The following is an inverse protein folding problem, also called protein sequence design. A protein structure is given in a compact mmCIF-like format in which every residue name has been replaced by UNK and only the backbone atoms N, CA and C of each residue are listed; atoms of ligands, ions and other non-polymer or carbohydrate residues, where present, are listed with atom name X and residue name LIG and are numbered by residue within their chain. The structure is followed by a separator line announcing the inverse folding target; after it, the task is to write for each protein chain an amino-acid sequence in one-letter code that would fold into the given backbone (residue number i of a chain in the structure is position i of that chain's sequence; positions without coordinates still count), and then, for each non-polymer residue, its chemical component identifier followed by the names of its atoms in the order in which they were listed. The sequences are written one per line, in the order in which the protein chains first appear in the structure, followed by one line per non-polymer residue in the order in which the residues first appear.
data_IF_471529813800
#
_entry.id   IF_471529813800
#
_cell.length_a   1.000
_cell.length_b   1.000
_cell.length_c   1.000
_cell.angle_alpha   90.00
_cell.angle_beta   90.00
_cell.angle_gamma   90.00
#
_symmetry.space_group_name_H-M   'P 1'
#
loop_
_entity.id
_entity.type
_entity.pdbx_description
1 polymer ?
#
# COMPACT_ATOMS: atom_id res chain seq x y z
N UNK A 1 69.81 -10.40 -43.61
CA UNK A 1 69.86 -8.64 -42.67
C UNK A 1 68.18 -9.74 -42.21
N UNK A 2 67.26 -9.92 -41.35
CA UNK A 2 66.58 -10.18 -41.92
C UNK A 2 65.57 -9.21 -41.03
N UNK A 3 64.34 -8.66 -41.64
CA UNK A 3 63.66 -7.86 -41.26
C UNK A 3 62.65 -8.06 -40.08
N UNK A 4 62.55 -6.54 -39.02
CA UNK A 4 61.94 -6.97 -37.80
C UNK A 4 60.76 -6.30 -37.87
N UNK A 5 59.73 -7.11 -37.99
CA UNK A 5 58.15 -6.75 -37.97
C UNK A 5 57.95 -6.19 -36.91
N UNK A 6 57.78 -5.29 -36.52
CA UNK A 6 56.88 -4.59 -35.70
C UNK A 6 55.46 -4.51 -35.59
N UNK A 7 54.79 -5.42 -34.25
CA UNK A 7 53.41 -5.15 -33.86
C UNK A 7 52.94 -4.78 -33.42
N UNK A 8 51.66 -3.94 -34.25
CA UNK A 8 50.94 -3.07 -33.15
C UNK A 8 50.20 -3.44 -31.61
N UNK A 9 51.10 -2.99 -30.67
CA UNK A 9 49.96 -3.15 -29.51
C UNK A 9 48.35 -2.78 -29.98
N UNK A 10 47.52 -3.77 -29.88
CA UNK A 10 46.17 -3.74 -29.11
C UNK A 10 45.93 -3.05 -27.65
N UNK A 11 45.73 -1.84 -28.04
CA UNK A 11 44.70 -1.13 -26.78
C UNK A 11 43.52 -2.23 -26.40
N UNK A 12 43.71 -2.27 -25.66
CA UNK A 12 42.20 -3.10 -25.20
C UNK A 12 41.63 -1.72 -24.40
N UNK A 13 40.78 -1.05 -25.25
CA UNK A 13 39.91 -0.06 -24.46
C UNK A 13 38.68 -0.57 -23.88
N UNK A 14 39.06 -0.78 -22.22
CA UNK A 14 38.11 -1.44 -21.14
C UNK A 14 36.62 -0.49 -21.70
N UNK A 15 36.06 -1.36 -21.64
CA UNK A 15 34.31 -0.17 -21.89
C UNK A 15 33.98 -0.63 -20.10
N UNK A 16 33.48 0.58 -19.42
CA UNK A 16 33.47 1.40 -18.59
C UNK A 16 31.71 0.38 -18.75
N UNK A 17 31.85 -0.58 -18.00
CA UNK A 17 30.47 -0.86 -17.94
C UNK A 17 29.54 0.55 -16.61
N UNK A 18 28.21 0.56 -17.46
CA UNK A 18 27.50 1.62 -16.97
C UNK A 18 27.31 1.14 -15.42
N UNK A 19 27.54 1.83 -14.43
CA UNK A 19 27.35 1.69 -12.79
C UNK A 19 26.35 2.03 -13.00
N UNK A 20 25.18 0.36 -13.05
CA UNK A 20 24.04 0.40 -12.77
C UNK A 20 23.60 1.22 -11.17
N UNK A 21 22.77 2.36 -11.24
CA UNK A 21 22.56 2.61 -10.24
C UNK A 21 21.65 1.87 -9.35
N UNK A 22 22.31 1.60 -7.89
CA UNK A 22 21.40 0.66 -6.80
C UNK A 22 19.99 0.86 -6.34
N UNK A 23 19.17 0.41 -6.71
CA UNK A 23 18.19 0.64 -6.08
C UNK A 23 18.47 0.92 -4.77
N UNK A 24 17.72 1.77 -4.06
CA UNK A 24 17.35 2.87 -2.88
C UNK A 24 16.43 1.89 -2.07
N UNK A 25 16.53 1.28 -0.68
CA UNK A 25 15.80 0.70 0.32
C UNK A 25 15.36 1.61 1.24
N UNK A 26 14.39 1.59 1.64
CA UNK A 26 14.02 2.11 2.79
C UNK A 26 13.00 0.43 3.60
N UNK A 27 13.36 0.06 4.53
CA UNK A 27 13.32 -0.73 5.23
C UNK A 27 12.39 -0.65 6.37
N UNK A 28 11.01 -1.01 6.79
CA UNK A 28 10.08 -0.74 7.93
C UNK A 28 9.21 -1.96 8.37
N UNK A 29 10.08 -2.50 9.24
CA UNK A 29 8.96 -3.29 10.17
C UNK A 29 9.47 -2.87 12.06
N UNK A 30 8.33 -3.61 12.62
CA UNK A 30 8.79 -3.29 14.01
C UNK A 30 9.58 -4.53 14.67
N UNK A 31 9.38 -5.44 13.74
CA UNK A 31 10.31 -6.64 14.37
C UNK A 31 11.85 -6.52 14.07
N UNK A 32 12.60 -6.67 15.32
CA UNK A 32 14.39 -6.37 14.58
C UNK A 32 14.58 -7.52 13.94
N UNK A 33 14.51 -8.65 14.56
CA UNK A 33 15.29 -10.12 13.76
C UNK A 33 14.41 -10.17 12.61
N UNK A 34 13.46 -10.05 12.33
CA UNK A 34 12.52 -10.28 10.68
C UNK A 34 13.58 -9.25 9.63
N UNK A 35 13.49 -7.56 10.85
CA UNK A 35 14.24 -6.70 9.73
C UNK A 35 15.57 -7.05 9.50
N UNK A 36 16.46 -7.51 10.48
CA UNK A 36 17.38 -7.54 10.42
C UNK A 36 17.80 -8.81 9.39
N UNK A 37 16.57 -9.92 8.95
CA UNK A 37 16.86 -11.28 8.19
C UNK A 37 16.92 -10.85 6.57
N UNK A 38 15.42 -9.59 7.03
CA UNK A 38 15.43 -8.90 4.97
C UNK A 38 16.35 -7.87 4.90
N UNK A 39 17.04 -7.21 5.47
CA UNK A 39 18.10 -6.76 5.34
C UNK A 39 19.08 -7.55 4.58
N UNK A 40 19.66 -8.44 5.40
CA UNK A 40 20.77 -9.59 4.72
C UNK A 40 20.29 -9.79 3.18
N UNK A 41 19.21 -10.30 3.54
CA UNK A 41 18.41 -10.45 1.83
C UNK A 41 18.71 -9.69 1.17
N UNK A 42 18.16 -8.30 1.21
CA UNK A 42 17.89 -7.21 0.42
C UNK A 42 19.63 -6.53 -0.13
N UNK A 43 20.45 -6.59 1.02
CA UNK A 43 22.08 -6.16 0.79
C UNK A 43 22.84 -7.23 0.23
N UNK A 44 21.98 -8.77 0.09
CA UNK A 44 22.61 -9.83 -0.58
C UNK A 44 22.59 -9.79 -2.11
N UNK A 45 21.46 -8.86 -2.33
CA UNK A 45 20.89 -8.96 -4.11
C UNK A 45 21.96 -7.40 -4.75
N UNK A 46 22.28 -7.91 -5.50
CA UNK A 46 23.44 -7.18 -6.89
C UNK A 46 22.58 -6.22 -7.32
N UNK A 47 22.62 -4.42 -6.60
CA UNK A 47 22.20 -3.50 -7.49
C UNK A 47 20.68 -2.95 -5.80
N UNK A 48 21.10 -3.46 -5.32
CA UNK A 48 19.90 -3.15 -4.09
C UNK A 48 21.30 -2.18 -3.27
N UNK A 49 20.28 -1.52 -2.41
CA UNK A 49 21.16 -0.46 -0.97
C UNK A 49 20.07 -0.24 -0.04
N UNK A 50 20.19 -0.82 0.92
CA UNK A 50 19.30 -0.53 2.06
C UNK A 50 19.75 0.76 2.85
N UNK A 51 19.34 1.85 2.90
CA UNK A 51 20.01 3.18 2.79
C UNK A 51 19.46 3.59 4.17
N UNK A 52 18.23 3.01 4.83
CA UNK A 52 17.58 3.12 6.54
C UNK A 52 16.26 2.11 6.75
N UNK A 53 16.55 1.81 7.98
CA UNK A 53 15.45 0.78 8.91
C UNK A 53 15.15 1.64 9.45
N UNK A 54 13.99 1.08 9.64
CA UNK A 54 12.80 1.67 10.58
C UNK A 54 12.32 0.85 11.49
N UNK A 55 11.62 0.90 12.73
CA UNK A 55 11.25 0.24 13.76
C UNK A 55 9.58 0.94 13.85
N UNK A 56 9.10 1.88 13.53
CA UNK A 56 8.32 2.63 13.65
C UNK A 56 8.25 3.51 12.46
N UNK A 57 6.24 3.78 12.48
CA UNK A 57 5.51 4.49 11.34
C UNK A 57 6.40 5.90 11.04
N UNK A 58 6.34 6.84 12.40
CA UNK A 58 7.15 8.21 12.14
C UNK A 58 8.51 8.21 11.92
N UNK A 59 9.46 7.32 11.84
CA UNK A 59 10.69 6.76 11.94
C UNK A 59 11.06 6.50 10.05
N UNK A 60 9.99 5.59 9.37
CA UNK A 60 10.01 5.29 7.83
C UNK A 60 9.68 6.82 7.32
N UNK A 61 8.40 7.25 7.94
CA UNK A 61 8.06 8.25 7.02
C UNK A 61 9.31 9.76 7.21
N UNK A 62 10.18 9.80 8.05
CA UNK A 62 11.42 10.50 8.27
C UNK A 62 12.54 10.11 7.11
N UNK A 63 12.81 8.69 7.46
CA UNK A 63 13.94 7.92 6.62
C UNK A 63 13.69 8.35 4.93
N UNK A 64 11.85 8.56 4.39
CA UNK A 64 11.67 8.15 3.35
C UNK A 64 11.74 9.28 2.71
N UNK A 65 11.66 10.77 3.65
CA UNK A 65 11.75 12.04 3.29
C UNK A 65 13.42 12.46 3.07
N UNK A 66 13.96 12.23 3.94
CA UNK A 66 15.27 12.34 4.27
C UNK A 66 15.89 11.90 3.12
N UNK A 67 15.65 10.22 2.72
CA UNK A 67 16.74 9.36 1.85
C UNK A 67 16.46 9.69 0.70
N UNK A 68 14.79 10.17 0.58
CA UNK A 68 14.16 9.65 -0.98
C UNK A 68 14.48 8.21 -2.03
N UNK A 69 13.91 7.24 -1.25
CA UNK A 69 14.55 5.85 -1.82
C UNK A 69 13.58 5.42 -2.90
N UNK A 70 14.26 4.83 -3.66
CA UNK A 70 13.06 4.29 -4.49
C UNK A 70 11.74 3.29 -4.34
N UNK A 71 12.44 2.59 -3.30
CA UNK A 71 10.90 1.51 -3.05
C UNK A 71 11.17 1.79 -1.04
N UNK A 72 10.14 1.56 -0.56
CA UNK A 72 9.81 1.47 0.58
C UNK A 72 9.32 0.18 1.01
N UNK A 73 9.33 -0.70 1.63
CA UNK A 73 9.12 -2.00 2.25
C UNK A 73 8.31 -1.61 3.10
N UNK A 74 7.62 -1.81 3.92
CA UNK A 74 6.38 -1.34 4.86
C UNK A 74 5.18 -2.57 5.51
N UNK A 75 5.98 -3.13 6.37
CA UNK A 75 4.97 -3.55 7.09
C UNK A 75 3.48 -2.63 7.78
N UNK A 76 2.56 -3.48 7.66
CA UNK A 76 1.40 -2.91 7.80
C UNK A 76 1.00 -3.02 9.50
N UNK A 77 1.80 -3.57 10.04
CA UNK A 77 1.51 -3.58 11.94
C UNK A 77 2.54 -2.66 12.48
N UNK A 78 2.89 -1.80 12.74
CA UNK A 78 3.63 -1.00 13.47
C UNK A 78 3.30 0.14 13.61
N UNK A 79 4.08 0.61 15.10
CA UNK A 79 3.94 1.38 16.19
C UNK A 79 3.66 2.47 15.31
N UNK A 80 3.13 3.65 15.78
CA UNK A 80 2.87 4.83 15.62
C UNK A 80 1.68 5.26 14.54
N UNK A 81 0.33 4.37 14.27
CA UNK A 81 -0.25 4.54 13.64
C UNK A 81 -0.66 2.98 12.87
N UNK A 82 -1.77 3.59 11.99
CA UNK A 82 -2.17 2.34 10.55
C UNK A 82 -1.12 2.89 9.73
N UNK A 83 -0.34 1.51 9.57
CA UNK A 83 0.64 1.80 8.07
C UNK A 83 -0.46 2.06 6.75
N UNK A 84 -1.36 1.16 7.11
CA UNK A 84 -2.17 1.13 5.48
C UNK A 84 -3.11 2.68 5.13
N UNK A 85 -3.58 3.45 6.44
CA UNK A 85 -3.93 4.63 6.30
C UNK A 85 -2.30 6.10 5.91
N UNK A 86 -1.21 5.72 6.21
CA UNK A 86 -0.33 6.46 5.88
C UNK A 86 0.32 6.38 4.91
N UNK A 87 -0.42 5.58 3.45
CA UNK A 87 0.00 4.94 2.57
C UNK A 87 -0.08 6.11 1.96
N UNK A 88 -1.24 7.07 1.58
CA UNK A 88 -1.30 8.10 0.65
C UNK A 88 -0.55 8.90 1.56
N UNK A 89 -0.08 9.71 2.67
CA UNK A 89 0.64 10.51 2.91
C UNK A 89 1.94 10.51 2.37
N UNK A 90 2.66 9.40 2.60
CA UNK A 90 4.13 8.35 2.63
C UNK A 90 3.85 9.19 1.07
N UNK A 91 2.95 8.55 -0.61
CA UNK A 91 2.87 8.52 -1.90
C UNK A 91 2.55 9.93 -2.37
N UNK A 92 2.08 10.92 -1.31
CA UNK A 92 2.06 12.68 -1.25
C UNK A 92 3.47 13.16 -0.89
N UNK A 93 4.13 12.24 0.08
CA UNK A 93 4.97 13.93 0.70
C UNK A 93 6.60 13.03 -0.41
N UNK A 94 6.38 11.81 -1.10
CA UNK A 94 7.61 11.44 -1.92
C UNK A 94 6.84 10.60 -3.42
N UNK A 95 6.32 11.23 -4.08
CA UNK A 95 5.68 10.53 -5.21
C UNK A 95 6.80 9.81 -6.08
N UNK A 96 8.29 10.13 -6.04
CA UNK A 96 9.03 8.64 -6.64
C UNK A 96 9.35 7.55 -6.14
N UNK A 97 9.10 7.69 -4.03
CA UNK A 97 9.27 6.56 -3.98
C UNK A 97 8.40 5.20 -4.25
N UNK A 98 8.14 4.05 -4.15
CA UNK A 98 7.33 2.70 -4.47
C UNK A 98 7.04 2.39 -3.21
N UNK A 99 5.93 1.67 -3.22
CA UNK A 99 5.64 1.04 -1.64
C UNK A 99 5.53 0.08 -1.67
N UNK A 100 5.91 -1.29 -1.40
CA UNK A 100 6.13 -2.67 -1.21
C UNK A 100 5.57 -2.97 0.16
N UNK A 101 4.12 -3.37 0.48
CA UNK A 101 3.65 -3.84 1.58
C UNK A 101 4.43 -5.34 1.95
N UNK A 102 4.83 -5.64 3.50
CA UNK A 102 5.15 -6.87 3.48
C UNK A 102 4.51 -7.23 5.02
N UNK A 103 3.75 -8.31 4.84
CA UNK A 103 2.47 -7.86 6.33
C UNK A 103 2.67 -10.19 6.44
N UNK A 104 1.95 -9.99 7.37
CA UNK A 104 1.56 -11.47 7.69
C UNK A 104 -0.34 -11.89 7.34
N UNK A 105 -0.76 -10.41 6.79
CA UNK A 105 -2.42 -10.16 6.91
C UNK A 105 -2.17 -11.17 5.11
N UNK A 106 -3.32 -12.34 5.16
CA UNK A 106 -3.62 -13.09 3.86
C UNK A 106 -5.14 -12.84 3.34
N UNK A 107 -5.54 -12.33 4.21
CA UNK A 107 -7.19 -11.81 3.56
C UNK A 107 -6.96 -10.77 2.55
N UNK A 108 -7.72 -10.94 1.26
CA UNK A 108 -7.89 -10.18 0.24
C UNK A 108 -8.10 -8.78 0.42
N UNK A 109 -8.84 -8.32 1.18
CA UNK A 109 -9.24 -7.58 1.90
C UNK A 109 -8.03 -6.33 2.16
N UNK A 110 -7.46 -6.68 2.74
CA UNK A 110 -5.91 -5.82 3.43
C UNK A 110 -4.91 -5.61 1.71
N UNK A 111 -5.02 -6.33 0.82
CA UNK A 111 -4.28 -6.45 -0.31
C UNK A 111 -4.71 -5.54 -1.40
N UNK A 112 -6.29 -5.56 -1.38
CA UNK A 112 -7.08 -4.44 -1.85
C UNK A 112 -6.91 -3.15 -1.30
N UNK A 113 -7.31 -2.53 -0.29
CA UNK A 113 -7.02 -1.94 0.44
C UNK A 113 -5.72 -0.93 0.38
N UNK A 114 -4.86 -2.06 0.59
CA UNK A 114 -3.15 -1.41 0.30
C UNK A 114 -2.66 -0.75 -1.28
N UNK A 115 -3.25 -1.66 -2.00
CA UNK A 115 -2.90 -1.59 -3.91
C UNK A 115 -3.91 -0.52 -3.78
N UNK A 116 -5.57 -0.39 -3.54
CA UNK A 116 -6.02 0.88 -3.59
C UNK A 116 -5.68 2.28 -2.94
N UNK A 117 -4.91 2.31 -2.02
CA UNK A 117 -3.86 3.42 -1.29
C UNK A 117 -2.99 3.88 -1.70
N UNK A 118 -2.39 2.81 -2.58
CA UNK A 118 -1.10 3.51 -3.58
C UNK A 118 0.36 2.58 -3.28
N UNK A 119 -0.08 1.58 -2.65
CA UNK A 119 0.55 0.19 -2.79
C UNK A 119 1.21 0.07 -4.23
N UNK A 120 2.31 -0.20 -4.37
CA UNK A 120 2.57 -1.43 -6.16
C UNK A 120 3.00 -2.39 -5.64
N UNK A 121 3.42 -3.01 -4.30
CA UNK A 121 3.64 -4.33 -4.48
C UNK A 121 2.82 -4.72 -2.93
N UNK A 122 2.64 -6.05 -3.30
CA UNK A 122 1.96 -6.61 -1.79
C UNK A 122 2.62 -8.34 -1.75
N UNK A 123 3.40 -8.33 -0.68
CA UNK A 123 3.74 -9.64 -0.23
C UNK A 123 3.70 -10.20 1.08
N UNK A 124 3.33 -11.25 1.10
CA UNK A 124 3.80 -12.25 2.39
C UNK A 124 5.11 -12.20 3.29
N UNK A 125 5.00 -12.04 4.77
CA UNK A 125 5.98 -12.49 5.38
C UNK A 125 6.30 -13.75 5.47
N UNK A 126 5.66 -14.78 5.15
CA UNK A 126 6.10 -16.41 4.81
C UNK A 126 6.76 -16.55 3.67
N UNK A 127 6.33 -15.76 2.52
CA UNK A 127 7.34 -15.87 1.01
C UNK A 127 7.86 -14.53 0.98
N UNK A 128 8.36 -14.09 1.97
CA UNK A 128 9.68 -12.80 1.63
C UNK A 128 11.13 -13.63 1.26
N UNK A 129 11.35 -14.83 1.49
CA UNK A 129 12.76 -15.12 1.00
C UNK A 129 12.67 -15.35 -0.25
N UNK A 130 11.62 -16.16 -0.79
CA UNK A 130 11.51 -16.30 -2.79
C UNK A 130 11.21 -15.08 -3.50
N UNK A 131 10.70 -13.77 -2.83
CA UNK A 131 9.04 -13.02 -3.46
C UNK A 131 9.92 -11.86 -3.46
N UNK A 132 10.52 -11.16 -2.28
CA UNK A 132 10.72 -9.92 -1.88
C UNK A 132 11.83 -9.37 -2.88
N UNK A 133 12.54 -9.86 -2.93
CA UNK A 133 13.72 -9.23 -4.39
C UNK A 133 12.88 -9.10 -5.52
N UNK A 134 12.06 -9.78 -5.82
CA UNK A 134 11.39 -9.63 -7.22
C UNK A 134 10.37 -8.29 -6.87
N UNK A 135 9.69 -8.38 -5.96
CA UNK A 135 8.61 -7.42 -5.79
C UNK A 135 9.48 -5.65 -5.84
N UNK A 136 10.51 -5.79 -4.97
CA UNK A 136 11.43 -4.72 -4.76
C UNK A 136 11.67 -4.17 -6.26
N UNK A 137 12.35 -5.32 -6.96
CA UNK A 137 12.94 -4.77 -8.46
C UNK A 137 12.08 -4.49 -9.61
N UNK A 138 10.37 -5.17 -9.35
CA UNK A 138 9.49 -4.32 -10.36
C UNK A 138 8.76 -3.16 -9.54
N UNK A 139 9.04 -3.21 -8.55
CA UNK A 139 8.40 -1.56 -7.73
C UNK A 139 9.43 -0.48 -8.07
N UNK A 140 10.72 -0.69 -8.12
CA UNK A 140 12.15 0.10 -8.89
C UNK A 140 11.51 0.35 -10.18
N UNK A 141 10.90 -0.22 -10.69
CA UNK A 141 10.58 -0.15 -12.38
C UNK A 141 9.08 0.37 -12.40
N UNK A 142 8.03 0.82 -11.71
CA UNK A 142 7.05 1.22 -12.03
C UNK A 142 6.03 0.01 -12.06
N UNK A 143 6.23 -1.26 -11.90
CA UNK A 143 5.77 -2.75 -12.11
C UNK A 143 5.13 -3.03 -11.11
N UNK A 144 3.92 -3.59 -11.04
CA UNK A 144 3.14 -4.14 -9.70
C UNK A 144 3.41 -5.59 -9.25
N UNK A 145 4.05 -5.90 -8.28
CA UNK A 145 3.74 -7.14 -7.86
C UNK A 145 2.76 -7.71 -6.92
N UNK A 146 2.00 -8.74 -7.08
CA UNK A 146 1.16 -9.13 -6.08
C UNK A 146 1.40 -10.91 -6.04
N UNK A 147 1.71 -11.84 -4.73
CA UNK A 147 1.99 -13.05 -5.14
C UNK A 147 0.60 -13.44 -5.53
N UNK A 148 0.85 -14.48 -6.72
CA UNK A 148 0.01 -15.40 -7.84
C UNK A 148 -1.22 -16.02 -6.89
N UNK A 149 -1.04 -16.70 -6.08
CA UNK A 149 -2.03 -16.97 -5.06
C UNK A 149 -2.99 -16.10 -4.08
N UNK A 150 -2.45 -14.65 -3.74
CA UNK A 150 -3.52 -13.94 -3.59
C UNK A 150 -3.92 -13.27 -4.22
N UNK A 151 -3.49 -13.30 -5.36
CA UNK A 151 -4.30 -12.80 -6.77
C UNK A 151 -5.58 -13.33 -7.15
N UNK A 152 -5.03 -15.26 -7.51
CA UNK A 152 -6.25 -16.11 -7.39
C UNK A 152 -7.52 -15.68 -6.18
N UNK A 153 -7.19 -15.66 -5.34
CA UNK A 153 -8.19 -15.18 -4.41
C UNK A 153 -8.94 -13.92 -4.69
N UNK A 154 -8.02 -12.87 -4.82
CA UNK A 154 -8.21 -11.71 -4.53
C UNK A 154 -9.44 -11.92 -6.00
N UNK A 155 -9.33 -12.40 -7.58
CA UNK A 155 -9.92 -12.41 -8.15
C UNK A 155 -11.42 -13.40 -8.13
N UNK A 156 -11.05 -14.29 -7.64
CA UNK A 156 -12.24 -15.44 -6.98
C UNK A 156 -13.11 -14.67 -5.83
N UNK A 157 -12.70 -13.96 -5.06
CA UNK A 157 -13.19 -13.57 -3.99
C UNK A 157 -13.79 -12.09 -4.55
N UNK A 158 -15.28 -11.44 -4.61
CA UNK A 158 -15.20 -10.87 -5.44
C UNK A 158 -15.05 -9.03 -4.35
N UNK A 159 -15.01 -8.13 -4.63
CA UNK A 159 -14.25 -7.37 -3.64
C UNK A 159 -15.95 -7.27 -2.49
N UNK A 160 -15.37 -7.08 -0.87
CA UNK A 160 -16.97 -7.02 -0.26
C UNK A 160 -17.48 -5.79 -0.80
N UNK A 161 -18.88 -6.31 -1.25
CA UNK A 161 -19.73 -5.55 -1.53
C UNK A 161 -20.40 -4.20 -0.56
N UNK A 162 -20.50 -2.57 -0.70
CA UNK A 162 -20.98 -2.39 0.43
C UNK A 162 -21.46 -3.08 1.55
N UNK A 163 -20.90 -3.36 2.89
CA UNK A 163 -21.64 -3.76 4.45
C UNK A 163 -22.68 -4.12 3.92
N UNK A 164 -23.17 -5.02 4.49
CA UNK A 164 -24.47 -5.78 4.25
C UNK A 164 -25.37 -5.14 3.11
N UNK A 165 -25.12 -5.42 1.67
CA UNK A 165 -25.83 -4.72 0.65
C UNK A 165 -26.26 -3.33 0.71
N UNK A 166 -26.06 -2.54 1.04
CA UNK A 166 -26.07 -1.20 1.29
C UNK A 166 -25.25 -0.65 -0.50
N UNK A 167 -25.48 0.13 -1.63
CA UNK A 167 -25.40 0.85 -2.73
C UNK A 167 -24.20 1.33 -2.05
N UNK A 168 -23.46 1.96 -2.99
CA UNK A 168 -22.03 3.12 -2.42
C UNK A 168 -23.27 4.20 -2.12
N UNK A 169 -24.13 4.77 -3.08
CA UNK A 169 -25.53 5.76 -2.39
C UNK A 169 -25.57 5.83 -0.93
N UNK A 170 -26.86 4.57 -0.74
CA UNK A 170 -27.00 4.39 0.58
C UNK A 170 -25.60 4.33 1.91
N UNK A 171 -24.50 4.00 1.59
CA UNK A 171 -23.06 3.82 2.57
C UNK A 171 -22.76 5.72 2.35
N UNK A 172 -22.88 5.94 1.46
CA UNK A 172 -22.15 7.82 1.56
C UNK A 172 -23.81 8.64 2.14
N UNK A 173 -24.84 8.15 2.47
CA UNK A 173 -25.70 8.71 3.32
C UNK A 173 -25.79 7.90 4.08
N UNK A 174 -25.65 7.13 4.79
CA UNK A 174 -24.93 6.14 5.92
C UNK A 174 -24.09 7.05 6.39
N UNK A 175 -22.89 7.65 5.90
CA UNK A 175 -21.68 8.54 6.67
C UNK A 175 -22.51 9.45 7.13
N UNK A 176 -22.90 10.23 6.28
CA UNK A 176 -23.43 12.04 6.38
C UNK A 176 -24.23 11.54 7.76
N UNK A 177 -25.49 10.43 7.94
CA UNK A 177 -26.16 10.71 9.21
C UNK A 177 -25.35 10.09 10.62
N UNK A 178 -23.95 9.61 10.01
CA UNK A 178 -23.06 9.45 11.27
C UNK A 178 -22.27 10.45 11.67
N UNK A 179 -22.36 11.26 11.11
CA UNK A 179 -21.54 12.37 11.34
C UNK A 179 -22.29 13.54 11.65
N UNK A 180 -23.62 13.42 11.89
CA UNK A 180 -24.43 14.24 12.62
C UNK A 180 -25.56 14.75 11.21
N UNK A 181 -25.32 15.11 10.57
CA UNK A 181 -26.02 15.64 8.99
C UNK A 181 -27.79 15.44 9.16
N UNK A 182 -28.51 16.61 9.15
CA UNK A 182 -29.99 16.75 8.60
C UNK A 182 -29.84 15.68 7.55
N UNK A 183 -31.31 15.15 6.98
CA UNK A 183 -31.80 14.96 6.04
C UNK A 183 -31.45 16.32 4.96
N UNK A 184 -31.94 17.49 5.43
CA UNK A 184 -31.61 19.04 4.62
C UNK A 184 -29.83 18.94 4.15
N UNK A 185 -28.92 18.67 4.66
CA UNK A 185 -27.92 18.89 4.81
C UNK A 185 -27.34 17.62 3.89
N UNK A 186 -27.65 16.67 4.31
CA UNK A 186 -27.54 15.47 3.31
C UNK A 186 -28.14 15.44 1.45
N UNK A 187 -28.55 16.20 1.71
CA UNK A 187 -29.64 16.45 0.16
C UNK A 187 -28.80 17.50 -0.65
N UNK A 188 -27.88 18.51 0.00
CA UNK A 188 -27.50 19.65 -0.16
C UNK A 188 -25.96 18.87 -0.72
N UNK A 189 -25.17 18.61 0.23
CA UNK A 189 -23.89 17.48 -0.02
C UNK A 189 -24.04 16.67 -1.13
N UNK A 190 -25.27 15.80 -1.00
CA UNK A 190 -25.29 14.98 -2.20
C UNK A 190 -25.52 15.62 -3.51
N UNK A 191 -25.61 16.68 -3.62
CA UNK A 191 -26.58 16.87 -5.12
C UNK A 191 -28.13 16.48 -5.49
N UNK A 192 -29.07 16.07 -3.71
CA UNK A 192 -30.14 15.45 -3.81
C UNK A 192 -31.55 16.23 -3.56
N UNK A 193 -33.09 15.50 -4.13
CA UNK A 193 -33.78 16.35 -3.59
C UNK A 193 -33.55 15.47 -1.51
N UNK A 194 -34.38 16.37 -0.93
CA UNK A 194 -34.35 15.56 0.64
C UNK A 194 -35.58 14.27 0.55
N UNK A 195 -36.29 14.09 -0.36
CA UNK A 195 -37.18 12.97 -0.18
C UNK A 195 -36.18 11.72 -1.03
N UNK A 196 -35.13 12.33 -2.20
CA UNK A 196 -34.26 10.91 -2.16
C UNK A 196 -33.58 10.59 -1.39
N UNK A 197 -33.01 11.46 -0.08
CA UNK A 197 -32.50 11.06 0.84
C UNK A 197 -33.17 10.23 2.07
N UNK A 198 -34.45 10.53 2.01
CA UNK A 198 -35.30 9.51 3.12
C UNK A 198 -35.17 8.30 2.58
N UNK A 199 -35.69 8.03 1.03
CA UNK A 199 -35.58 6.97 0.39
C UNK A 199 -34.58 5.56 0.66
N UNK A 200 -33.77 6.36 0.46
CA UNK A 200 -32.38 5.66 0.91
C UNK A 200 -32.27 5.62 2.19
N UNK A 201 -32.73 6.56 2.82
CA UNK A 201 -32.48 6.02 4.29
C UNK A 201 -33.54 4.90 4.96
N UNK A 202 -34.44 4.66 4.24
CA UNK A 202 -35.43 3.87 4.35
C UNK A 202 -35.09 2.71 3.95
N UNK A 203 -34.24 2.29 2.75
CA UNK A 203 -33.72 1.38 2.78
C UNK A 203 -32.59 0.68 2.88
N UNK A 204 -31.48 1.67 3.51
CA UNK A 204 -31.04 1.77 4.46
C UNK A 204 -31.40 0.58 5.67
N UNK A 205 -32.34 1.18 6.16
CA UNK A 205 -32.85 0.87 7.77
C UNK A 205 -33.52 -0.52 7.33
N UNK A 206 -34.25 -0.84 6.08
CA UNK A 206 -34.97 -2.20 5.73
C UNK A 206 -33.66 -2.67 5.58
N UNK A 207 -32.33 -2.98 4.87
CA UNK A 207 -31.57 -3.63 4.80
C UNK A 207 -30.32 -4.39 5.76
N UNK A 208 -30.33 -3.11 7.02
CA UNK A 208 -29.63 -3.39 8.47
C UNK A 208 -30.69 -3.84 9.30
N UNK A 209 -32.36 -4.26 9.21
CA UNK A 209 -32.82 -4.13 9.82
C UNK A 209 -32.78 -3.42 11.43
N UNK A 210 -32.45 -1.86 11.10
CA UNK A 210 -32.32 -1.10 12.08
C UNK A 210 -33.66 -0.19 11.78
N UNK A 211 -33.88 0.87 13.22
CA UNK A 211 -35.24 1.43 13.01
C UNK A 211 -34.56 2.56 13.38
N UNK A 212 -33.90 3.23 13.95
CA UNK A 212 -33.59 4.68 14.70
C UNK A 212 -31.90 4.86 14.46
N UNK A 213 -32.04 6.51 14.62
CA UNK A 213 -30.91 6.96 13.78
C UNK A 213 -29.83 6.69 14.80
N UNK A 214 -29.97 6.74 16.35
CA UNK A 214 -29.10 5.78 17.04
C UNK A 214 -28.52 4.67 16.45
N UNK A 215 -28.84 3.72 16.17
CA UNK A 215 -28.79 2.49 15.94
C UNK A 215 -27.65 2.56 14.29
N UNK A 216 -28.27 3.35 13.70
CA UNK A 216 -27.64 3.85 12.53
C UNK A 216 -26.21 4.40 12.66
N UNK A 217 -25.98 4.89 13.79
CA UNK A 217 -24.94 6.00 14.29
C UNK A 217 -23.83 4.86 14.80
N UNK A 218 -24.33 3.81 15.87
CA UNK A 218 -23.91 2.83 16.46
C UNK A 218 -23.23 1.88 15.03
N UNK A 219 -23.66 1.43 14.42
CA UNK A 219 -23.61 0.31 12.99
C UNK A 219 -22.24 1.24 12.22
N UNK A 220 -22.34 2.62 12.03
CA UNK A 220 -21.32 3.00 11.39
C UNK A 220 -20.10 2.69 12.24
N UNK A 221 -20.00 3.57 13.19
CA UNK A 221 -19.05 3.25 14.31
C UNK A 221 -18.83 2.12 14.37
N UNK A 222 -19.16 0.77 14.76
CA UNK A 222 -18.64 -0.53 14.66
C UNK A 222 -17.96 -1.26 13.02
N UNK A 223 -18.52 -0.49 12.69
CA UNK A 223 -18.27 -0.95 10.80
C UNK A 223 -17.00 -0.08 10.52
N UNK A 224 -16.22 0.96 11.06
CA UNK A 224 -15.37 2.23 10.71
C UNK A 224 -15.60 2.96 9.70
N UNK A 225 -17.00 3.22 9.70
CA UNK A 225 -17.19 4.26 8.73
C UNK A 225 -17.54 5.36 8.43
N UNK A 226 -16.86 6.06 10.03
CA UNK A 226 -16.27 6.88 10.61
C UNK A 226 -16.13 7.29 12.08
N UNK A 227 -15.14 7.91 12.24
CA UNK A 227 -14.50 7.95 13.43
C UNK A 227 -14.96 8.46 14.54
N UNK A 228 -14.83 7.93 16.13
CA UNK A 228 -15.40 8.62 17.06
C UNK A 228 -15.12 9.93 17.04
#
# INVERSE_FOLDING_TARGET
MPDQQTQPEQSVTGAKQPVLRSIRIVLADDHAVVRSGLRLLLDGESGFEVVAEAGDLDSARRYVRGNTPDVLVLDLNMPGGSSLEAIPDIRAESPQTQIVVLTMQQEPAFARHALGAGAIGYVLKEAADDELVEAVRRAAAGESYLNPRLGARMASEPAPGPPDDLSERELEVLRLIALGHTNAEIAEHLYLSVRTVETHRAHIQQKLSLSSRAELVGYALRRGLVNA
#
